data_IF_588998122977
#
_entry.id   IF_588998122977
#
_cell.length_a   1.000
_cell.length_b   1.000
_cell.length_c   1.000
_cell.angle_alpha   90.00
_cell.angle_beta   90.00
_cell.angle_gamma   90.00
#
_symmetry.space_group_name_H-M   'P 1'
#
loop_
_entity.id
_entity.type
_entity.pdbx_description
1 polymer ?
#
# COMPACT_ATOMS: atom_id res chain seq x y z
N UNK A 1 10.77 0.73 3.64
CA UNK A 1 11.21 -0.36 3.28
C UNK A 1 11.57 -1.10 4.17
N UNK A 2 12.71 -0.83 4.76
CA UNK A 2 13.67 -2.00 5.64
C UNK A 2 13.01 -1.70 6.86
N UNK A 3 11.98 -1.16 7.44
CA UNK A 3 11.33 -1.14 8.77
C UNK A 3 10.44 -2.42 8.72
N UNK A 4 9.18 -2.58 7.24
CA UNK A 4 8.63 -3.83 7.36
C UNK A 4 9.32 -4.86 7.02
N UNK A 5 10.54 -4.87 6.23
CA UNK A 5 11.32 -5.96 6.15
C UNK A 5 11.41 -6.39 7.51
N UNK A 6 12.23 -5.85 8.06
CA UNK A 6 12.60 -6.15 9.69
C UNK A 6 11.64 -6.49 10.70
N UNK A 7 10.34 -6.18 10.36
CA UNK A 7 9.10 -6.46 11.09
C UNK A 7 8.98 -7.52 10.46
N UNK A 8 8.69 -8.19 9.52
CA UNK A 8 8.49 -9.38 8.68
C UNK A 8 9.79 -10.94 9.00
N UNK A 9 10.87 -10.22 9.33
CA UNK A 9 11.65 -10.77 9.78
C UNK A 9 12.06 -11.56 11.13
N UNK A 10 11.16 -10.21 11.79
CA UNK A 10 10.87 -10.69 13.49
C UNK A 10 9.56 -11.53 13.93
N UNK A 11 9.05 -12.07 12.75
CA UNK A 11 7.81 -12.85 13.11
C UNK A 11 6.79 -11.88 12.89
N UNK A 12 6.67 -10.34 12.75
CA UNK A 12 5.41 -9.61 12.72
C UNK A 12 4.60 -9.44 11.54
N UNK A 13 4.98 -9.38 10.37
CA UNK A 13 4.32 -9.54 9.36
C UNK A 13 2.72 -10.14 8.81
N UNK A 14 2.57 -11.01 9.92
CA UNK A 14 1.21 -11.49 10.03
C UNK A 14 -0.05 -10.26 10.91
N UNK A 15 0.76 -8.98 11.29
CA UNK A 15 -0.17 -8.01 11.91
C UNK A 15 -0.09 -6.59 11.05
N UNK A 16 0.50 -7.08 9.97
CA UNK A 16 1.14 -5.70 9.30
C UNK A 16 0.00 -5.42 8.30
N UNK A 17 -0.63 -3.73 8.40
CA UNK A 17 -1.49 -3.47 6.79
C UNK A 17 -0.27 -2.59 5.88
N UNK A 18 -0.91 -2.45 4.90
CA UNK A 18 -0.61 -1.43 4.19
C UNK A 18 -1.68 -0.61 3.64
N UNK A 19 -1.43 0.55 3.18
CA UNK A 19 -2.24 1.55 2.68
C UNK A 19 -1.57 3.11 2.28
N UNK A 20 -2.20 3.39 1.60
CA UNK A 20 -1.79 4.94 0.84
C UNK A 20 -2.26 6.05 1.67
N UNK A 21 -3.28 5.73 2.64
CA UNK A 21 -3.73 7.24 3.32
C UNK A 21 -4.20 8.26 2.29
N UNK A 22 -4.52 7.62 1.07
CA UNK A 22 -4.35 8.79 0.54
C UNK A 22 -6.37 9.17 0.22
N UNK A 23 -6.43 10.79 0.07
CA UNK A 23 -7.58 11.58 -0.35
C UNK A 23 -7.55 12.08 -1.44
N UNK A 24 -8.22 11.33 -2.50
CA UNK A 24 -8.24 11.66 -3.97
C UNK A 24 -8.99 12.62 -4.60
N UNK A 25 -10.04 13.48 -3.50
CA UNK A 25 -10.57 15.05 -3.40
C UNK A 25 -10.93 15.22 -2.02
N UNK A 26 -10.70 16.08 -1.58
CA UNK A 26 -11.26 16.66 -0.28
C UNK A 26 -11.81 18.47 -0.50
N UNK A 27 -12.04 18.50 -1.24
CA UNK A 27 -12.46 19.95 -1.29
C UNK A 27 -11.86 21.35 -0.81
N UNK A 28 -10.94 20.69 -0.29
CA UNK A 28 -10.25 22.10 0.49
C UNK A 28 -9.27 22.85 -0.43
N UNK A 29 -8.61 22.54 -1.40
CA UNK A 29 -7.15 23.35 -2.33
C UNK A 29 -8.06 23.43 -3.87
N UNK A 30 -8.57 22.44 -4.64
CA UNK A 30 -9.21 23.02 -5.87
C UNK A 30 -10.65 22.48 -6.09
N UNK A 31 -10.86 23.17 -6.72
CA UNK A 31 -12.40 22.48 -7.30
C UNK A 31 -12.51 21.21 -7.87
N UNK A 32 -13.63 20.71 -7.78
CA UNK A 32 -14.04 19.34 -8.76
C UNK A 32 -13.54 19.50 -9.79
N UNK A 33 -13.86 20.60 -10.63
CA UNK A 33 -13.91 20.96 -11.99
C UNK A 33 -12.43 20.93 -12.35
N UNK A 34 -11.45 21.42 -11.51
CA UNK A 34 -10.20 21.18 -12.09
C UNK A 34 -9.56 19.46 -11.71
N UNK A 35 -10.02 19.18 -10.21
CA UNK A 35 -9.37 17.74 -9.80
C UNK A 35 -9.75 17.23 -10.92
N UNK A 36 -11.12 16.94 -10.99
CA UNK A 36 -11.78 15.65 -12.29
C UNK A 36 -10.78 16.22 -13.61
N UNK A 37 -10.17 17.30 -13.94
CA UNK A 37 -9.43 17.29 -15.21
C UNK A 37 -8.14 17.43 -15.11
N UNK A 38 -7.41 17.02 -14.03
CA UNK A 38 -5.83 16.79 -13.52
C UNK A 38 -5.38 15.35 -14.27
N UNK A 39 -4.04 15.43 -14.42
CA UNK A 39 -3.68 13.89 -14.93
C UNK A 39 -3.39 13.15 -14.19
N UNK A 40 -4.07 12.05 -13.78
CA UNK A 40 -4.65 11.50 -12.74
C UNK A 40 -3.57 10.06 -12.99
N UNK A 41 -2.95 10.23 -14.33
CA UNK A 41 -2.32 8.77 -14.56
C UNK A 41 -0.42 8.69 -14.68
N UNK A 42 -0.45 10.06 -14.45
CA UNK A 42 0.84 10.22 -14.64
C UNK A 42 1.87 10.66 -12.95
N UNK A 43 0.81 10.31 -11.81
CA UNK A 43 1.06 10.60 -10.68
C UNK A 43 1.64 10.11 -10.17
N UNK A 44 2.61 10.60 -9.35
CA UNK A 44 3.77 9.71 -8.58
C UNK A 44 3.35 8.47 -7.65
N UNK A 45 2.02 9.35 -6.84
CA UNK A 45 1.91 8.72 -5.56
C UNK A 45 0.20 8.52 -6.24
N UNK A 46 -0.63 7.34 -6.40
CA UNK A 46 -1.75 6.70 -6.48
C UNK A 46 -1.87 5.46 -5.69
N UNK A 47 -3.32 4.99 -5.80
CA UNK A 47 -3.98 3.74 -5.38
C UNK A 47 -3.02 2.48 -6.11
N UNK A 48 -2.23 2.81 -7.16
CA UNK A 48 -1.43 1.39 -8.03
C UNK A 48 0.12 1.57 -7.24
N UNK A 49 0.58 3.04 -6.81
CA UNK A 49 1.86 3.15 -6.03
C UNK A 49 2.75 1.95 -5.33
N UNK A 50 1.72 1.36 -4.26
CA UNK A 50 1.93 -0.11 -3.71
C UNK A 50 2.57 -1.09 -4.68
N UNK A 51 1.66 -1.12 -5.95
CA UNK A 51 1.73 -2.38 -6.81
C UNK A 51 3.12 -2.26 -7.30
N UNK A 52 3.29 -0.91 -7.66
CA UNK A 52 4.11 -0.25 -9.13
C UNK A 52 5.64 -0.23 -8.40
N UNK A 53 5.63 0.05 -7.15
CA UNK A 53 7.07 0.54 -6.06
C UNK A 53 7.01 0.18 -4.97
N UNK A 54 6.14 -0.28 -4.08
CA UNK A 54 6.57 -0.66 -2.64
C UNK A 54 6.55 -2.41 -2.66
N UNK A 55 5.78 -3.41 -3.68
CA UNK A 55 5.94 -4.64 -3.36
C UNK A 55 7.38 -4.87 -3.90
N UNK A 56 7.62 -4.35 -5.31
CA UNK A 56 9.09 -4.87 -5.81
C UNK A 56 9.79 -4.58 -5.02
N UNK A 57 10.15 -3.36 -4.04
CA UNK A 57 11.15 -2.75 -3.33
C UNK A 57 11.10 -4.01 -1.91
N UNK A 58 10.13 -4.38 -1.67
CA UNK A 58 10.31 -5.50 -0.63
C UNK A 58 10.24 -6.47 -0.88
N UNK A 59 10.49 -7.41 -2.08
CA UNK A 59 10.79 -8.26 -2.87
C UNK A 59 12.13 -8.29 -3.24
N UNK A 60 12.94 -7.44 -3.46
CA UNK A 60 14.66 -6.81 -3.40
C UNK A 60 15.08 -6.98 -1.93
N UNK A 61 14.00 -6.47 -0.82
CA UNK A 61 14.46 -6.51 0.55
C UNK A 61 14.17 -8.26 1.32
N UNK A 62 14.05 -9.63 0.46
CA UNK A 62 14.41 -10.33 1.00
C UNK A 62 12.86 -11.29 1.16
N UNK A 63 11.76 -10.14 0.70
CA UNK A 63 10.20 -10.95 1.44
C UNK A 63 9.87 -12.07 0.41
N UNK A 64 9.48 -12.87 0.78
CA UNK A 64 8.72 -14.10 -0.21
C UNK A 64 7.24 -13.62 -1.03
N UNK A 65 7.32 -14.20 -1.93
CA UNK A 65 5.59 -14.15 -2.37
C UNK A 65 4.98 -14.65 -1.32
N UNK A 66 5.30 -15.73 -0.90
CA UNK A 66 4.22 -15.93 0.19
C UNK A 66 3.60 -14.69 1.45
N UNK A 67 4.94 -13.76 1.82
CA UNK A 67 5.11 -12.36 2.57
C UNK A 67 4.25 -11.65 1.87
N UNK A 68 4.29 -11.22 0.68
CA UNK A 68 3.63 -10.43 -0.26
C UNK A 68 2.36 -10.60 -0.20
N UNK A 69 1.69 -11.77 -0.67
CA UNK A 69 0.47 -12.34 -0.55
C UNK A 69 -0.87 -11.89 0.87
N UNK A 70 0.42 -12.56 1.75
CA UNK A 70 -0.26 -11.83 3.94
C UNK A 70 -0.37 -10.74 3.30
N UNK A 71 0.75 -9.83 2.91
CA UNK A 71 0.35 -8.13 3.40
C UNK A 71 -0.86 -7.66 2.23
N UNK A 72 -1.24 -8.43 1.46
CA UNK A 72 -1.78 -7.84 0.35
C UNK A 72 -3.51 -8.43 0.54
N UNK A 73 -3.25 -9.43 0.76
CA UNK A 73 -5.18 -10.04 1.35
C UNK A 73 -4.89 -10.43 2.48
N UNK A 74 -3.79 -11.51 3.06
CA UNK A 74 -4.02 -12.72 3.91
C UNK A 74 -4.27 -11.89 5.54
N UNK A 75 -3.74 -10.64 5.57
CA UNK A 75 -3.45 -10.19 6.70
C UNK A 75 -5.06 -8.79 6.71
N UNK A 76 -5.19 -8.17 5.53
CA UNK A 76 -6.54 -7.82 5.42
C UNK A 76 -7.47 -8.32 5.81
N UNK A 77 -8.05 -9.59 5.24
CA UNK A 77 -8.90 -10.43 5.58
C UNK A 77 -8.99 -11.08 6.74
N UNK A 78 -7.96 -11.64 7.67
CA UNK A 78 -7.63 -11.87 8.96
C UNK A 78 -8.20 -10.75 9.86
N UNK A 79 -7.99 -9.68 9.83
CA UNK A 79 -8.00 -8.47 9.92
C UNK A 79 -9.93 -8.31 10.70
N UNK A 80 -10.24 -7.73 9.25
CA UNK A 80 -11.91 -8.05 8.32
C UNK A 80 -12.55 -8.59 9.22
N UNK A 81 -12.32 -9.80 8.79
CA UNK A 81 -13.44 -10.91 9.33
C UNK A 81 -13.08 -11.58 10.74
N UNK A 82 -12.12 -10.92 11.45
CA UNK A 82 -11.97 -10.83 12.95
C UNK A 82 -11.37 -12.50 13.12
N UNK A 83 -10.50 -13.24 12.17
CA UNK A 83 -9.50 -14.31 12.52
C UNK A 83 -8.42 -14.19 12.59
#
# INVERSE_FOLDING_TARGET
MDTIAALCRAGWGHRLLLSHDLAAYLAFWDSWETTKHSDWLHLEEDYTFIHRRVLPLLEERGLSRADIDRLLTGNPCAFFEGV
#
